data_IF_730578378364
#
_entry.id   IF_730578378364
#
_cell.length_a   1.000
_cell.length_b   1.000
_cell.length_c   1.000
_cell.angle_alpha   90.00
_cell.angle_beta   90.00
_cell.angle_gamma   90.00
#
_symmetry.space_group_name_H-M   'P 1'
#
loop_
_entity.id
_entity.type
_entity.pdbx_description
1 polymer ?
#
# COMPACT_ATOMS: atom_id res chain seq x y z
N UNK A 1 35.16 20.40 -22.01
CA UNK A 1 35.65 19.24 -21.54
C UNK A 1 34.88 17.66 -21.07
N UNK A 2 33.47 18.37 -21.41
CA UNK A 2 31.97 17.78 -21.17
C UNK A 2 31.63 16.30 -21.80
N UNK A 3 31.87 14.69 -20.90
CA UNK A 3 31.67 13.67 -21.80
C UNK A 3 30.34 13.93 -22.90
N UNK A 4 29.16 13.92 -22.41
CA UNK A 4 27.72 13.86 -23.03
C UNK A 4 28.32 15.14 -24.23
N UNK A 5 28.61 16.64 -23.96
CA UNK A 5 29.26 17.27 -25.34
C UNK A 5 30.02 16.40 -26.21
N UNK A 6 31.08 15.73 -25.55
CA UNK A 6 31.88 15.30 -26.75
C UNK A 6 30.97 14.20 -27.29
N UNK A 7 30.22 13.12 -26.53
CA UNK A 7 29.60 12.11 -27.00
C UNK A 7 28.81 12.40 -28.77
N UNK A 8 27.85 13.43 -28.25
CA UNK A 8 26.82 14.41 -28.92
C UNK A 8 28.10 14.77 -30.46
N UNK A 9 28.79 15.34 -30.21
CA UNK A 9 29.84 15.48 -31.26
C UNK A 9 30.08 14.61 -31.89
N UNK A 10 30.65 13.40 -31.44
CA UNK A 10 31.10 12.51 -31.91
C UNK A 10 29.86 11.28 -33.05
N UNK A 11 28.74 11.11 -32.00
CA UNK A 11 27.90 10.40 -32.33
C UNK A 11 27.24 10.95 -33.72
N UNK A 12 27.16 12.26 -34.20
CA UNK A 12 26.37 13.19 -34.62
C UNK A 12 27.17 14.02 -35.71
N UNK A 13 28.65 13.48 -36.18
CA UNK A 13 29.35 14.09 -36.57
C UNK A 13 29.64 15.96 -37.04
N UNK A 14 29.15 16.48 -35.60
CA UNK A 14 29.12 17.62 -35.78
C UNK A 14 30.08 18.82 -36.17
N UNK A 15 30.21 19.70 -36.81
CA UNK A 15 30.89 20.37 -37.49
C UNK A 15 31.10 21.38 -36.34
N UNK A 16 32.60 22.45 -36.45
CA UNK A 16 32.71 23.29 -35.85
C UNK A 16 31.99 24.38 -35.82
N UNK A 17 31.44 25.16 -37.07
CA UNK A 17 30.40 26.02 -37.18
C UNK A 17 29.43 25.69 -36.44
N UNK A 18 28.76 25.04 -36.69
CA UNK A 18 27.92 24.35 -35.78
C UNK A 18 27.72 24.30 -34.28
N UNK A 19 28.82 24.19 -33.86
CA UNK A 19 29.14 23.95 -32.57
C UNK A 19 29.38 25.51 -31.96
N UNK A 20 29.72 26.57 -32.95
CA UNK A 20 29.65 27.74 -32.48
C UNK A 20 28.71 28.72 -32.31
N UNK A 21 27.63 28.01 -33.63
CA UNK A 21 25.99 28.84 -33.41
C UNK A 21 25.78 28.23 -31.88
N UNK A 22 25.74 27.07 -31.50
CA UNK A 22 25.10 26.77 -30.27
C UNK A 22 25.90 26.90 -28.99
N UNK A 23 26.88 27.65 -28.99
CA UNK A 23 27.63 27.59 -27.81
C UNK A 23 26.74 27.87 -26.28
N UNK A 24 26.30 29.25 -26.67
CA UNK A 24 25.32 29.69 -25.68
C UNK A 24 24.66 28.92 -24.69
N UNK A 25 23.85 27.70 -25.33
CA UNK A 25 22.87 26.41 -24.98
C UNK A 25 24.11 25.56 -24.36
N UNK A 26 25.32 25.12 -25.04
CA UNK A 26 26.81 24.38 -24.68
C UNK A 26 27.13 24.47 -23.65
N UNK A 27 27.05 26.27 -23.47
CA UNK A 27 27.85 26.39 -22.19
C UNK A 27 26.99 26.79 -20.71
N UNK A 28 25.70 26.94 -20.96
CA UNK A 28 24.78 27.36 -20.09
C UNK A 28 23.73 25.58 -19.64
N UNK A 29 24.49 24.82 -20.50
CA UNK A 29 24.49 22.96 -20.13
C UNK A 29 25.59 22.90 -19.23
N UNK A 30 26.83 23.26 -19.62
CA UNK A 30 27.99 22.46 -19.21
C UNK A 30 27.89 23.29 -17.23
N UNK A 31 27.47 24.78 -17.29
CA UNK A 31 27.60 25.67 -16.29
C UNK A 31 26.43 24.86 -15.35
N UNK A 32 25.16 24.82 -15.59
CA UNK A 32 24.01 24.14 -14.56
C UNK A 32 24.83 22.49 -14.38
N UNK A 33 24.92 21.68 -15.14
CA UNK A 33 25.34 20.19 -14.94
C UNK A 33 26.60 20.63 -13.86
N UNK A 34 27.37 21.68 -13.67
CA UNK A 34 28.14 21.60 -12.25
C UNK A 34 27.90 21.76 -11.23
N UNK A 35 26.92 22.62 -11.20
CA UNK A 35 25.86 22.33 -9.55
C UNK A 35 25.65 21.15 -9.38
N UNK A 36 25.24 20.21 -10.04
CA UNK A 36 25.25 18.02 -9.46
C UNK A 36 25.97 17.67 -9.38
N UNK A 37 27.29 17.98 -9.88
CA UNK A 37 28.86 17.47 -9.29
C UNK A 37 29.08 17.02 -8.03
N UNK A 38 28.45 17.76 -6.91
CA UNK A 38 28.59 17.23 -5.28
C UNK A 38 27.59 17.08 -4.78
N UNK A 39 26.23 16.73 -5.67
CA UNK A 39 24.59 17.17 -5.12
C UNK A 39 24.80 15.89 -4.33
N UNK A 40 24.43 16.08 -2.86
CA UNK A 40 24.06 14.71 -1.47
C UNK A 40 22.83 14.22 -1.41
N UNK A 41 21.82 15.08 -2.20
CA UNK A 41 20.32 15.20 -1.76
C UNK A 41 19.41 15.97 -2.17
N UNK A 42 18.06 16.44 -2.64
CA UNK A 42 17.20 17.31 -2.92
C UNK A 42 17.42 18.69 -2.32
N UNK A 43 17.46 18.13 -0.81
CA UNK A 43 17.84 19.47 0.14
C UNK A 43 19.20 20.38 -0.25
N UNK A 44 20.03 19.92 -0.64
CA UNK A 44 21.28 20.27 -1.26
C UNK A 44 21.25 21.08 -2.85
N UNK A 45 19.72 20.67 -3.46
CA UNK A 45 19.89 20.93 -4.69
C UNK A 45 20.21 22.45 -5.38
N UNK A 46 20.52 22.79 -6.03
CA UNK A 46 21.41 24.46 -6.55
C UNK A 46 20.47 24.27 -7.93
N UNK A 47 19.83 23.68 -8.64
CA UNK A 47 19.28 23.77 -9.88
C UNK A 47 18.42 24.81 -9.46
N UNK A 48 17.55 25.61 -10.48
CA UNK A 48 16.78 26.26 -10.89
C UNK A 48 14.90 25.84 -10.67
N UNK A 49 14.73 24.63 -10.75
CA UNK A 49 13.90 23.68 -10.89
C UNK A 49 14.32 22.17 -9.91
N UNK A 50 14.27 22.28 -8.56
CA UNK A 50 14.63 21.55 -7.43
C UNK A 50 14.70 19.62 -7.42
N UNK A 51 15.43 19.24 -8.00
CA UNK A 51 15.38 17.84 -8.47
C UNK A 51 15.44 17.64 -9.88
N UNK A 52 15.82 18.50 -10.87
CA UNK A 52 15.91 18.74 -12.09
C UNK A 52 17.21 18.56 -12.60
N UNK A 53 17.32 18.01 -13.24
CA UNK A 53 19.41 17.74 -13.85
C UNK A 53 19.23 18.12 -15.31
N UNK A 54 20.26 19.19 -16.14
CA UNK A 54 20.12 19.59 -17.33
C UNK A 54 20.40 18.34 -18.17
N UNK A 55 19.87 18.08 -19.04
CA UNK A 55 19.85 17.25 -20.60
C UNK A 55 20.13 18.17 -21.86
N UNK A 56 21.63 17.41 -22.22
CA UNK A 56 21.64 18.01 -23.90
C UNK A 56 21.30 17.73 -24.77
N UNK A 57 20.73 17.53 -25.73
CA UNK A 57 19.86 16.85 -26.63
C UNK A 57 20.45 17.61 -27.79
N UNK A 58 20.48 16.33 -28.82
CA UNK A 58 20.53 17.25 -30.26
C UNK A 58 19.63 16.01 -31.28
N UNK A 59 19.33 17.46 -32.39
CA UNK A 59 17.86 16.87 -32.88
C UNK A 59 17.97 16.73 -34.54
N UNK A 60 19.51 16.65 -34.65
CA UNK A 60 19.82 16.67 -35.94
C UNK A 60 19.79 17.98 -36.35
N UNK A 61 19.09 19.17 -36.03
CA UNK A 61 19.50 20.38 -36.55
C UNK A 61 20.00 21.55 -35.07
N UNK A 62 19.05 21.61 -33.92
CA UNK A 62 19.61 22.15 -33.04
C UNK A 62 19.82 21.61 -32.14
N UNK A 63 20.70 21.99 -30.97
CA UNK A 63 20.80 21.42 -29.78
C UNK A 63 19.76 22.05 -28.41
N UNK A 64 19.34 21.25 -28.08
CA UNK A 64 18.38 21.78 -27.02
C UNK A 64 18.59 21.67 -25.68
N UNK A 65 18.34 22.15 -24.29
CA UNK A 65 18.76 21.90 -23.14
C UNK A 65 17.09 21.77 -22.27
N UNK A 66 17.01 20.32 -22.68
CA UNK A 66 15.81 19.89 -21.15
C UNK A 66 16.58 19.48 -20.00
N UNK A 67 15.63 19.57 -19.36
CA UNK A 67 15.60 19.28 -17.87
C UNK A 67 14.47 17.63 -17.59
N UNK A 68 15.47 17.22 -16.82
CA UNK A 68 15.07 15.93 -16.68
C UNK A 68 14.72 15.50 -15.23
N UNK A 69 14.07 14.73 -14.09
CA UNK A 69 13.83 14.49 -13.26
C UNK A 69 15.24 13.48 -12.80
N UNK A 70 15.78 14.26 -11.59
CA UNK A 70 17.22 13.89 -11.36
C UNK A 70 17.41 12.21 -10.27
N UNK A 71 18.30 11.36 -10.44
CA UNK A 71 17.72 9.97 -9.38
C UNK A 71 17.14 10.36 -8.21
N UNK A 72 17.91 11.55 -7.29
CA UNK A 72 17.38 11.96 -6.09
C UNK A 72 15.74 11.82 -6.03
N UNK A 73 15.03 12.62 -7.38
CA UNK A 73 13.65 12.91 -7.22
C UNK A 73 12.93 11.79 -8.32
N UNK A 74 13.36 10.78 -8.69
CA UNK A 74 13.23 9.84 -9.18
C UNK A 74 12.53 9.32 -7.69
N UNK A 75 13.77 8.82 -7.09
CA UNK A 75 13.36 8.23 -6.07
C UNK A 75 12.35 8.69 -5.13
N UNK A 76 12.45 9.59 -4.81
CA UNK A 76 11.54 10.55 -4.18
C UNK A 76 10.27 10.12 -4.67
N UNK A 77 9.81 10.38 -5.64
CA UNK A 77 8.84 10.02 -6.69
C UNK A 77 8.13 8.76 -6.21
N UNK A 78 9.09 7.75 -6.75
CA UNK A 78 9.12 6.26 -6.45
C UNK A 78 8.27 6.03 -4.73
N UNK A 79 8.90 6.67 -4.10
CA UNK A 79 8.22 6.65 -2.43
C UNK A 79 7.38 7.03 -2.46
N UNK A 80 6.63 8.15 -2.59
CA UNK A 80 5.55 9.06 -2.56
C UNK A 80 4.64 8.07 -3.21
N UNK A 81 4.93 7.48 -4.24
CA UNK A 81 4.05 6.30 -5.11
C UNK A 81 3.51 5.49 -4.20
N UNK A 82 4.39 4.65 -3.54
CA UNK A 82 4.54 3.56 -2.86
C UNK A 82 3.25 3.74 -1.70
N UNK A 83 3.94 5.04 -0.83
CA UNK A 83 2.95 5.30 0.59
C UNK A 83 1.80 5.52 -0.20
N UNK A 84 1.50 6.12 -1.65
CA UNK A 84 -0.15 6.03 -2.01
C UNK A 84 -0.15 5.00 -2.10
N UNK A 85 -0.11 3.85 -2.66
CA UNK A 85 -0.25 2.21 -2.80
C UNK A 85 -1.09 1.85 -1.06
N UNK A 86 -0.76 2.20 0.09
CA UNK A 86 -0.88 2.00 1.25
C UNK A 86 -1.60 2.91 1.96
N UNK A 87 -3.40 3.21 1.97
CA UNK A 87 -4.15 3.84 2.45
C UNK A 87 -4.54 3.51 4.07
N UNK A 88 -4.27 4.14 5.29
CA UNK A 88 -4.70 3.64 6.51
C UNK A 88 -6.00 3.84 6.90
N UNK A 89 -6.38 3.51 7.34
CA UNK A 89 -7.66 3.99 8.35
C UNK A 89 -8.09 4.15 9.67
N UNK A 90 -8.35 4.73 10.65
CA UNK A 90 -8.26 4.78 11.80
C UNK A 90 -7.19 4.39 12.70
N UNK A 91 -5.66 4.28 11.71
CA UNK A 91 -4.47 3.82 12.50
C UNK A 91 -3.65 4.36 11.70
N UNK A 92 -2.35 4.51 12.59
CA UNK A 92 -0.75 4.48 11.84
C UNK A 92 0.09 3.48 11.94
N UNK A 93 1.26 3.89 11.58
CA UNK A 93 2.17 2.62 11.73
C UNK A 93 2.98 3.17 12.21
N UNK A 94 3.77 4.31 12.67
CA UNK A 94 4.51 5.13 13.48
C UNK A 94 5.45 4.83 14.40
N UNK A 95 5.08 3.78 14.77
CA UNK A 95 5.65 3.12 16.37
C UNK A 95 5.77 1.72 15.49
N UNK A 96 6.02 1.24 14.12
CA UNK A 96 5.47 -0.32 13.71
C UNK A 96 7.38 -0.24 13.11
N UNK A 97 8.54 -0.44 13.93
CA UNK A 97 9.83 -1.22 13.33
C UNK A 97 9.37 -2.73 12.76
N UNK A 98 9.83 -2.48 11.36
CA UNK A 98 9.94 -4.52 10.74
C UNK A 98 10.52 -4.97 10.78
N UNK A 99 11.99 -4.31 11.49
CA UNK A 99 13.03 -5.24 11.53
C UNK A 99 13.16 -6.11 12.69
N UNK A 100 12.06 -5.97 13.45
CA UNK A 100 12.40 -6.29 14.94
C UNK A 100 11.22 -7.14 14.57
N UNK A 101 11.41 -8.13 14.04
CA UNK A 101 10.16 -9.40 13.54
C UNK A 101 10.62 -10.24 14.33
N UNK A 102 10.43 -10.88 16.04
CA UNK A 102 10.31 -11.82 16.59
C UNK A 102 9.85 -12.72 15.88
N UNK A 103 10.85 -13.99 15.13
CA UNK A 103 10.44 -14.84 14.98
C UNK A 103 10.65 -16.19 15.44
N UNK A 104 9.54 -16.81 15.78
CA UNK A 104 9.42 -17.87 16.74
C UNK A 104 8.63 -18.90 15.37
N UNK A 105 8.39 -20.21 16.24
CA UNK A 105 7.84 -21.31 15.03
C UNK A 105 6.69 -20.88 14.43
N UNK A 106 5.39 -20.32 15.69
CA UNK A 106 4.16 -20.44 15.01
C UNK A 106 4.23 -18.54 14.28
N UNK A 107 5.11 -17.92 14.25
CA UNK A 107 5.08 -16.42 13.82
C UNK A 107 5.76 -17.15 11.98
N UNK A 108 6.08 -18.08 12.10
CA UNK A 108 7.26 -18.64 11.10
C UNK A 108 6.14 -19.33 10.72
N UNK A 109 5.33 -20.01 10.71
CA UNK A 109 4.53 -20.50 10.02
C UNK A 109 3.34 -19.45 9.23
N UNK A 110 2.92 -18.66 10.21
CA UNK A 110 1.82 -17.59 9.63
C UNK A 110 2.75 -16.60 8.95
N UNK A 111 4.28 -16.42 8.68
CA UNK A 111 4.42 -15.72 7.97
C UNK A 111 4.90 -16.27 6.54
N UNK A 112 4.70 -17.82 6.41
CA UNK A 112 4.80 -18.74 5.53
C UNK A 112 4.01 -18.37 4.17
N UNK A 113 2.80 -18.83 5.10
CA UNK A 113 1.41 -18.71 4.52
C UNK A 113 1.49 -17.23 4.39
N UNK A 114 1.31 -16.23 4.77
CA UNK A 114 1.64 -15.02 3.85
C UNK A 114 2.57 -14.91 3.18
N UNK A 115 3.47 -15.43 2.96
CA UNK A 115 4.71 -15.54 1.85
C UNK A 115 4.06 -15.98 0.51
N UNK A 116 3.42 -17.27 1.14
CA UNK A 116 2.70 -18.11 0.05
C UNK A 116 1.27 -17.45 -1.09
N UNK A 117 0.68 -17.01 -0.20
CA UNK A 117 -0.11 -16.35 -0.42
C UNK A 117 -0.01 -14.61 -1.09
N UNK A 118 1.08 -14.11 -1.01
CA UNK A 118 1.31 -13.15 -2.10
C UNK A 118 1.89 -13.80 -3.07
N UNK A 119 3.08 -14.66 -3.04
CA UNK A 119 3.15 -15.46 -4.30
C UNK A 119 2.35 -15.98 -5.53
N UNK A 120 1.38 -16.59 -5.05
CA UNK A 120 0.28 -16.71 -5.65
C UNK A 120 -0.40 -15.78 -6.46
N UNK A 121 -0.98 -14.55 -5.50
CA UNK A 121 -1.61 -13.48 -5.58
C UNK A 121 -0.62 -12.76 -7.19
N UNK A 122 0.90 -12.30 -6.63
CA UNK A 122 1.37 -11.94 -7.93
C UNK A 122 1.66 -12.81 -9.41
N UNK A 123 1.39 -14.12 -9.53
CA UNK A 123 1.15 -15.01 -10.26
C UNK A 123 -0.14 -15.41 -10.82
N UNK A 124 -1.15 -14.52 -10.26
CA UNK A 124 -2.25 -14.17 -10.44
C UNK A 124 -3.22 -15.91 -10.39
N UNK A 125 -2.91 -16.12 -9.53
CA UNK A 125 -3.33 -17.76 -9.40
C UNK A 125 -4.53 -17.50 -8.24
N UNK A 126 -5.66 -18.71 -7.70
CA UNK A 126 -6.28 -18.16 -7.20
C UNK A 126 -6.07 -18.51 -5.45
N UNK A 127 -6.70 -17.09 -4.77
CA UNK A 127 -5.83 -17.71 -3.48
C UNK A 127 -6.62 -16.89 -2.26
N UNK A 128 -6.39 -17.30 -1.63
CA UNK A 128 -7.69 -16.79 -0.15
C UNK A 128 -6.81 -16.05 0.46
N UNK A 129 -6.99 -14.66 0.93
CA UNK A 129 -6.46 -13.83 2.51
C UNK A 129 -6.34 -14.95 3.75
N UNK A 130 -5.88 -14.38 4.73
CA UNK A 130 -5.93 -15.03 5.91
C UNK A 130 -6.71 -14.18 6.88
N UNK A 131 -7.49 -15.56 7.64
CA UNK A 131 -8.14 -14.85 9.10
C UNK A 131 -7.34 -15.10 10.16
N UNK A 132 -6.55 -14.34 10.90
CA UNK A 132 -5.54 -14.72 11.63
C UNK A 132 -6.28 -14.22 13.13
N UNK A 133 -6.81 -15.20 13.81
CA UNK A 133 -7.23 -15.10 15.58
C UNK A 133 -6.21 -15.53 16.36
N UNK A 134 -6.41 -15.00 17.55
CA UNK A 134 -5.52 -15.17 18.63
C UNK A 134 -5.52 -14.38 20.07
N UNK A 135 -4.90 -14.92 21.23
CA UNK A 135 -5.01 -13.94 22.66
C UNK A 135 -4.39 -12.11 22.16
N UNK A 136 -5.07 -11.13 23.23
CA UNK A 136 -4.43 -10.07 22.94
C UNK A 136 -3.43 -10.48 22.83
N UNK A 137 -2.55 -9.28 22.60
CA UNK A 137 -0.89 -9.15 22.50
C UNK A 137 0.26 -9.56 21.44
N UNK A 138 -0.65 -11.00 20.93
CA UNK A 138 0.32 -11.62 20.56
C UNK A 138 0.92 -11.65 19.23
N UNK A 139 0.84 -9.81 18.84
CA UNK A 139 1.06 -9.42 17.86
C UNK A 139 0.46 -9.51 16.07
N UNK A 140 -0.95 -9.77 15.93
CA UNK A 140 -1.60 -10.30 15.16
C UNK A 140 -1.66 -8.90 14.19
N UNK A 141 -1.91 -7.75 14.64
CA UNK A 141 -1.98 -6.30 13.86
C UNK A 141 -0.14 -6.36 13.50
N UNK A 142 0.32 -6.62 14.22
CA UNK A 142 1.65 -6.37 13.66
C UNK A 142 2.23 -7.32 12.15
N UNK A 143 1.58 -8.45 12.18
CA UNK A 143 2.08 -9.19 11.37
C UNK A 143 1.23 -8.97 9.79
N UNK A 144 -0.43 -8.21 10.32
CA UNK A 144 -1.16 -7.66 9.21
C UNK A 144 -0.54 -6.57 8.66
N UNK A 145 0.28 -5.24 9.59
CA UNK A 145 0.81 -3.95 9.32
C UNK A 145 2.30 -4.77 7.99
N UNK A 146 2.95 -5.36 8.68
CA UNK A 146 3.86 -5.80 7.86
C UNK A 146 3.25 -6.69 6.55
N UNK A 147 2.71 -7.21 6.53
CA UNK A 147 1.78 -7.48 5.20
C UNK A 147 1.51 -6.27 4.23
N UNK A 148 0.96 -5.63 4.95
CA UNK A 148 0.24 -4.23 4.35
C UNK A 148 1.32 -3.54 3.60
N UNK A 149 2.35 -3.61 4.27
CA UNK A 149 3.91 -2.59 3.90
C UNK A 149 3.97 -3.24 2.52
N UNK A 150 4.71 -4.38 2.77
CA UNK A 150 4.85 -5.56 1.60
C UNK A 150 4.26 -5.46 0.63
N UNK A 151 3.43 -5.59 0.48
CA UNK A 151 2.43 -5.63 -0.75
C UNK A 151 2.09 -3.86 -1.11
N UNK A 152 1.92 -3.21 -0.28
CA UNK A 152 2.28 -1.76 -0.98
C UNK A 152 3.65 -1.37 -1.32
N UNK A 153 4.60 -1.97 -0.80
CA UNK A 153 5.98 -1.73 -1.60
C UNK A 153 6.11 -2.45 -2.94
N UNK A 154 5.12 -3.72 -3.13
CA UNK A 154 5.28 -4.59 -4.64
C UNK A 154 4.04 -3.85 -5.74
N UNK A 155 3.86 -2.24 -5.18
CA UNK A 155 2.75 -1.56 -6.02
C UNK A 155 1.61 -2.29 -6.15
N UNK A 156 1.01 -3.20 -4.76
CA UNK A 156 -0.33 -3.31 -4.72
C UNK A 156 -1.12 -2.22 -4.08
N UNK A 157 -2.39 -2.12 -4.49
CA UNK A 157 -3.36 -1.17 -3.36
C UNK A 157 -3.95 -1.42 -2.26
N UNK A 158 -3.50 -1.15 -0.84
CA UNK A 158 -4.05 -1.49 -0.04
C UNK A 158 -4.51 -0.72 0.76
N UNK A 159 -5.99 -0.98 0.97
CA UNK A 159 -6.08 -0.12 2.78
C UNK A 159 -6.45 -1.25 3.79
N UNK A 160 -5.83 0.00 4.87
CA UNK A 160 -5.60 -1.19 6.20
C UNK A 160 -6.25 -0.03 7.01
N UNK A 161 -7.42 -1.34 7.65
CA UNK A 161 -8.24 -0.41 8.70
C UNK A 161 -8.66 -1.00 9.98
N UNK A 162 -8.61 -0.29 11.53
CA UNK A 162 -8.95 -0.78 11.99
C UNK A 162 -10.38 -0.67 12.77
N UNK A 163 -10.74 -1.96 12.39
CA UNK A 163 -12.18 -1.97 12.58
C UNK A 163 -12.79 -1.52 13.57
N UNK A 164 -12.84 -1.39 14.43
CA UNK A 164 -13.88 -0.81 15.40
C UNK A 164 -13.75 0.88 15.02
N UNK A 165 -13.26 1.40 14.73
CA UNK A 165 -12.96 2.49 14.30
C UNK A 165 -13.66 3.08 12.61
N UNK A 166 -13.35 2.06 12.10
CA UNK A 166 -14.07 2.20 10.40
C UNK A 166 -15.18 1.68 11.06
N UNK A 167 -15.82 1.13 11.77
CA UNK A 167 -17.09 0.41 11.93
C UNK A 167 -18.18 1.60 12.62
N UNK A 168 -17.03 2.41 13.58
CA UNK A 168 -18.05 3.98 13.83
C UNK A 168 -17.78 4.99 13.30
N UNK A 169 -16.68 5.26 12.33
CA UNK A 169 -16.71 6.42 10.94
C UNK A 169 -17.85 5.76 10.09
N UNK A 170 -18.26 4.63 9.69
CA UNK A 170 -19.41 4.22 8.62
C UNK A 170 -20.86 4.58 9.17
N UNK A 171 -21.14 4.27 10.33
CA UNK A 171 -22.21 4.91 11.42
C UNK A 171 -22.07 6.02 11.28
N UNK A 172 -21.00 6.86 11.06
CA UNK A 172 -21.30 8.21 10.92
C UNK A 172 -21.31 9.18 9.90
N UNK A 173 -20.92 8.71 8.64
CA UNK A 173 -21.19 8.80 7.12
C UNK A 173 -22.48 8.47 7.11
N UNK A 174 -23.17 7.37 7.94
CA UNK A 174 -25.16 7.19 7.12
C UNK A 174 -25.48 8.86 7.32
N UNK A 175 -25.09 9.66 8.49
CA UNK A 175 -25.85 10.97 8.45
C UNK A 175 -25.35 11.91 7.41
N UNK A 176 -24.06 11.87 7.04
CA UNK A 176 -23.61 12.75 6.24
C UNK A 176 -23.90 12.11 4.68
N UNK A 177 -23.94 11.34 4.77
CA UNK A 177 -24.34 10.85 3.10
C UNK A 177 -23.42 10.45 2.35
N UNK A 178 -21.91 10.24 2.99
CA UNK A 178 -20.57 10.13 2.30
C UNK A 178 -20.39 8.83 2.30
N UNK A 179 -21.11 8.20 3.19
CA UNK A 179 -21.63 6.30 3.36
C UNK A 179 -20.77 5.48 1.91
N UNK A 180 -21.57 5.99 0.94
CA UNK A 180 -21.04 5.48 -0.21
C UNK A 180 -20.52 5.27 -1.15
N UNK A 181 -19.20 6.03 -1.05
CA UNK A 181 -17.99 6.46 -1.61
C UNK A 181 -16.94 5.39 -0.53
N UNK A 182 -17.14 5.53 0.73
CA UNK A 182 -16.21 5.04 1.57
C UNK A 182 -16.79 3.14 1.46
N UNK A 183 -17.79 2.74 1.34
CA UNK A 183 -18.09 1.36 1.21
C UNK A 183 -17.55 0.79 -0.50
N UNK A 184 -17.70 1.95 -1.53
CA UNK A 184 -17.34 1.46 -2.93
C UNK A 184 -15.64 1.34 -2.61
N UNK A 185 -15.01 1.97 -2.02
CA UNK A 185 -13.39 1.93 -2.14
C UNK A 185 -13.03 0.94 -1.34
N UNK A 186 -13.70 0.34 -0.27
CA UNK A 186 -13.66 -1.11 0.69
C UNK A 186 -13.41 -2.18 -0.55
N UNK A 187 -14.71 -2.11 -0.84
CA UNK A 187 -15.20 -2.79 -2.03
C UNK A 187 -14.47 -3.39 -3.25
N UNK A 188 -13.41 -2.01 -3.92
CA UNK A 188 -12.77 -2.20 -5.14
C UNK A 188 -11.10 -2.35 -5.04
N UNK A 189 -11.08 -1.53 -3.76
CA UNK A 189 -9.21 -1.94 -3.27
C UNK A 189 -8.52 -3.51 -3.58
N UNK A 190 -7.38 -3.44 -4.75
CA UNK A 190 -7.16 -4.75 -4.23
C UNK A 190 -6.94 -5.18 -3.37
N UNK A 191 -6.39 -5.01 -2.05
CA UNK A 191 -6.43 -5.52 -0.70
C UNK A 191 -6.99 -4.60 -0.03
N UNK A 192 -7.86 -5.69 0.55
CA UNK A 192 -8.48 -4.93 1.68
C UNK A 192 -7.66 -5.89 3.01
N UNK A 193 -7.70 -4.84 4.23
CA UNK A 193 -7.28 -5.79 5.74
C UNK A 193 -7.72 -4.78 6.60
N UNK A 194 -8.57 -5.56 7.57
CA UNK A 194 -9.75 -5.60 8.89
C UNK A 194 -9.08 -5.79 9.67
N UNK A 195 -8.54 -4.86 10.49
CA UNK A 195 -7.45 -5.23 11.61
C UNK A 195 -8.72 -5.32 13.04
N UNK A 196 -8.54 -6.05 14.09
CA UNK A 196 -9.04 -6.41 15.38
C UNK A 196 -10.59 -6.48 14.80
N UNK A 197 -10.97 -6.73 14.18
CA UNK A 197 -12.93 -7.56 13.95
C UNK A 197 -13.46 -7.86 15.18
N UNK A 198 -13.90 -7.78 15.64
CA UNK A 198 -15.42 -8.42 16.70
C UNK A 198 -15.16 -6.86 18.01
N UNK A 199 -14.06 -6.32 17.49
CA UNK A 199 -13.78 -5.27 18.97
C UNK A 199 -15.21 -4.44 18.39
N UNK A 200 -15.93 -3.85 18.01
CA UNK A 200 -16.77 -2.88 17.60
C UNK A 200 -17.85 -3.46 18.16
N UNK A 201 -19.07 -2.63 17.96
CA UNK A 201 -20.42 -2.71 18.48
C UNK A 201 -21.24 -3.38 17.23
N UNK A 202 -21.87 -4.25 16.59
CA UNK A 202 -22.17 -5.17 15.53
C UNK A 202 -23.58 -4.25 15.60
N UNK A 203 -24.01 -3.80 14.84
CA UNK A 203 -25.20 -3.49 14.42
C UNK A 203 -26.12 -4.78 12.56
N UNK A 204 -27.28 -4.63 13.46
CA UNK A 204 -27.58 -5.39 11.84
C UNK A 204 -27.48 -4.92 10.28
N UNK A 205 -27.78 -3.59 10.42
CA UNK A 205 -27.17 -2.35 9.25
C UNK A 205 -25.88 -2.56 8.87
N UNK A 206 -24.91 -2.62 10.21
CA UNK A 206 -23.55 -2.36 9.42
C UNK A 206 -22.88 -3.98 8.96
N UNK A 207 -23.85 -4.91 9.82
CA UNK A 207 -23.52 -6.56 9.27
C UNK A 207 -23.89 -6.91 7.80
N UNK A 208 -25.40 -6.57 7.86
CA UNK A 208 -25.79 -6.98 6.29
C UNK A 208 -25.83 -5.53 5.22
N UNK A 209 -25.50 -5.14 5.42
CA UNK A 209 -25.73 -3.83 4.20
C UNK A 209 -24.56 -2.98 3.96
N UNK A 210 -23.73 -3.33 5.17
CA UNK A 210 -22.31 -2.61 4.56
C UNK A 210 -21.44 -3.55 5.12
N UNK A 211 -20.91 -4.50 5.80
CA UNK A 211 -19.96 -5.23 5.90
C UNK A 211 -19.95 -6.76 4.80
N UNK A 212 -21.75 -7.19 4.76
CA UNK A 212 -22.10 -8.01 3.85
C UNK A 212 -22.11 -7.83 2.22
N UNK A 213 -22.64 -5.98 1.73
CA UNK A 213 -22.40 -5.66 0.61
C UNK A 213 -20.71 -5.78 0.40
N UNK A 214 -19.86 -5.47 1.33
CA UNK A 214 -18.00 -5.36 0.59
C UNK A 214 -17.79 -6.88 0.55
N UNK A 215 -18.10 -8.07 1.75
CA UNK A 215 -17.34 -8.77 1.52
C UNK A 215 -17.84 -9.99 0.01
N UNK A 216 -19.62 -9.52 -0.08
CA UNK A 216 -19.57 -10.20 -1.23
C UNK A 216 -19.04 -10.04 -2.91
N UNK A 217 -19.10 -8.24 -2.64
CA UNK A 217 -18.34 -7.74 -4.00
C UNK A 217 -16.85 -8.48 -4.15
N UNK A 218 -16.53 -8.51 -2.56
CA UNK A 218 -14.69 -8.90 -3.12
C UNK A 218 -14.77 -10.21 -3.18
N UNK A 219 -15.75 -11.10 -3.03
CA UNK A 219 -16.00 -12.67 -3.38
C UNK A 219 -15.85 -12.66 -4.62
N UNK A 220 -17.17 -12.12 -5.24
CA UNK A 220 -17.32 -12.14 -6.83
C UNK A 220 -16.60 -11.52 -7.29
N UNK A 221 -15.12 -10.92 -6.99
CA UNK A 221 -14.11 -10.59 -7.73
C UNK A 221 -12.95 -11.16 -7.20
N UNK A 222 -12.60 -12.04 -6.44
CA UNK A 222 -11.72 -12.90 -6.17
C UNK A 222 -10.60 -11.55 -5.34
N UNK A 223 -11.01 -10.55 -4.89
CA UNK A 223 -10.13 -9.37 -4.31
C UNK A 223 -9.49 -9.71 -2.72
N UNK A 224 -8.38 -9.75 -2.97
CA UNK A 224 -7.68 -10.58 -1.58
C UNK A 224 -7.86 -9.13 -0.35
N UNK A 225 -8.34 -10.27 0.78
CA UNK A 225 -8.60 -10.20 2.14
C UNK A 225 -8.28 -10.95 3.45
N UNK A 226 -8.31 -9.66 4.33
CA UNK A 226 -7.32 -10.19 5.60
C UNK A 226 -7.97 -9.75 6.76
N UNK A 227 -8.12 -10.50 7.91
CA UNK A 227 -8.67 -9.77 8.74
C UNK A 227 -7.93 -10.48 10.08
N UNK A 228 -7.56 -9.84 11.26
CA UNK A 228 -7.28 -10.15 12.64
C UNK A 228 -8.74 -10.14 13.50
N UNK A 229 -8.76 -10.88 14.49
CA UNK A 229 -9.67 -10.87 15.52
C UNK A 229 -9.02 -11.42 16.98
N UNK A 230 -9.44 -11.30 18.20
CA UNK A 230 -9.44 -12.36 19.14
C UNK A 230 -10.46 -13.11 19.00
N UNK A 231 -11.60 -13.51 18.35
CA UNK A 231 -12.65 -14.03 18.25
C UNK A 231 -11.79 -15.51 17.13
N UNK A 232 -11.97 -16.76 17.54
CA UNK A 232 -12.28 -17.94 17.05
C UNK A 232 -13.64 -18.17 16.05
N UNK A 233 -13.98 -19.47 15.59
CA UNK A 233 -14.31 -19.62 14.16
C UNK A 233 -16.38 -19.37 14.78
N UNK A 234 -16.10 -19.66 16.03
CA UNK A 234 -17.27 -20.13 17.32
C UNK A 234 -18.07 -19.22 17.84
N UNK A 235 -16.75 -17.95 18.34
CA UNK A 235 -16.84 -16.54 18.58
C UNK A 235 -17.12 -15.63 17.67
N UNK A 236 -16.63 -15.68 16.42
CA UNK A 236 -16.98 -14.93 15.51
C UNK A 236 -18.26 -15.64 14.61
N UNK A 237 -18.81 -16.80 14.96
CA UNK A 237 -20.31 -17.08 14.71
C UNK A 237 -20.88 -16.25 15.60
N UNK A 238 -21.16 -16.58 16.71
CA UNK A 238 -21.58 -15.65 17.66
C UNK A 238 -21.86 -14.55 18.11
N UNK A 239 -20.32 -14.07 17.53
CA UNK A 239 -20.60 -12.30 17.46
C UNK A 239 -21.40 -11.96 15.94
N UNK A 240 -21.48 -12.50 15.20
CA UNK A 240 -22.05 -12.16 13.99
C UNK A 240 -23.82 -12.57 14.06
N UNK A 241 -24.09 -13.29 15.15
CA UNK A 241 -25.39 -13.50 15.68
C UNK A 241 -26.11 -12.80 17.02
N UNK A 242 -25.03 -11.67 17.41
CA UNK A 242 -25.61 -10.93 18.05
C UNK A 242 -25.47 -9.27 17.64
N UNK A 243 -26.81 -9.53 16.88
CA UNK A 243 -26.99 -7.71 16.76
C UNK A 243 -27.99 -6.92 17.84
N UNK A 244 -27.72 -6.01 17.97
CA UNK A 244 -28.54 -5.25 19.32
C UNK A 244 -29.91 -5.50 19.72
N UNK A 245 -30.56 -6.00 18.97
CA UNK A 245 -32.05 -6.77 18.93
C UNK A 245 -32.63 -7.92 18.44
N UNK A 246 -32.41 -8.21 18.00
CA UNK A 246 -32.38 -9.90 17.48
C UNK A 246 -31.83 -10.75 16.80
N UNK A 247 -31.53 -11.82 17.40
CA UNK A 247 -30.65 -13.07 16.94
C UNK A 247 -30.77 -13.55 15.81
N UNK A 248 -29.99 -13.27 14.25
CA UNK A 248 -30.46 -13.61 13.16
C UNK A 248 -29.34 -14.48 12.85
N UNK A 249 -29.81 -15.90 12.77
CA UNK A 249 -29.11 -17.23 12.45
C UNK A 249 -28.74 -17.18 11.36
N UNK A 250 -29.65 -16.57 10.22
CA UNK A 250 -29.43 -16.86 8.90
C UNK A 250 -28.37 -15.96 8.21
N UNK A 251 -28.79 -14.59 8.48
CA UNK A 251 -28.06 -13.64 8.01
C UNK A 251 -26.48 -13.44 8.51
N UNK A 252 -26.48 -13.58 9.71
CA UNK A 252 -25.07 -13.66 10.74
C UNK A 252 -24.28 -15.34 9.46
N UNK A 253 -24.91 -16.76 9.71
CA UNK A 253 -24.22 -17.50 8.70
C UNK A 253 -23.88 -17.75 7.28
N UNK A 254 -25.02 -16.62 6.53
CA UNK A 254 -24.37 -15.34 5.29
C UNK A 254 -22.69 -15.14 5.26
N UNK A 255 -23.15 -14.28 6.20
CA UNK A 255 -21.82 -13.21 6.83
C UNK A 255 -20.45 -14.50 7.04
N UNK A 256 -20.58 -15.34 7.69
CA UNK A 256 -19.14 -15.90 8.12
C UNK A 256 -19.23 -17.21 7.05
N UNK A 257 -19.91 -17.32 5.93
CA UNK A 257 -19.75 -18.00 4.62
C UNK A 257 -19.00 -17.28 3.89
N UNK A 258 -18.94 -15.94 4.03
CA UNK A 258 -18.54 -15.18 3.40
C UNK A 258 -16.90 -15.04 3.65
N UNK A 259 -16.92 -14.86 4.88
CA UNK A 259 -15.52 -15.28 5.17
C UNK A 259 -14.17 -16.28 5.42
N UNK A 260 -15.24 -16.90 5.32
CA UNK A 260 -14.71 -18.89 5.13
C UNK A 260 -14.27 -18.65 3.87
N UNK A 261 -14.78 -18.40 2.79
CA UNK A 261 -14.65 -18.37 1.23
C UNK A 261 -13.23 -17.43 0.86
N UNK A 262 -13.40 -16.17 1.31
CA UNK A 262 -12.22 -15.26 1.24
C UNK A 262 -11.03 -15.65 1.84
N UNK A 263 -10.85 -16.20 3.07
CA UNK A 263 -9.71 -16.28 3.75
C UNK A 263 -9.60 -17.64 4.64
N UNK A 264 -8.78 -17.98 4.86
CA UNK A 264 -8.25 -19.54 5.57
C UNK A 264 -8.19 -18.95 7.07
N UNK A 265 -8.67 -19.69 8.22
CA UNK A 265 -8.17 -19.53 9.52
C UNK A 265 -6.93 -19.77 10.05
N UNK A 266 -6.55 -19.13 10.34
CA UNK A 266 -5.15 -19.31 11.33
C UNK A 266 -5.05 -18.73 12.57
N UNK A 267 -4.49 -19.61 13.64
CA UNK A 267 -4.62 -19.45 14.79
C UNK A 267 -2.90 -19.16 15.27
N UNK A 268 -2.83 -17.74 15.98
CA UNK A 268 -1.79 -17.12 16.46
C UNK A 268 -1.82 -17.62 17.92
N UNK A 269 -0.49 -18.61 18.13
CA UNK A 269 -0.53 -19.01 19.66
C UNK A 269 0.75 -17.92 19.95
N UNK A 270 1.04 -17.29 20.86
CA UNK A 270 2.07 -16.66 21.18
C UNK A 270 1.90 -15.90 22.48
N UNK A 271 2.99 -15.22 23.02
CA UNK A 271 3.10 -14.50 24.73
C UNK A 271 2.27 -13.14 24.19
N UNK A 272 2.20 -12.37 25.01
CA UNK A 272 1.68 -10.81 25.36
C UNK A 272 3.12 -10.05 25.23
N UNK A 273 3.21 -9.67 24.48
CA UNK A 273 4.34 -8.62 23.78
C UNK A 273 3.96 -7.24 24.15
N UNK A 274 2.86 -6.85 24.95
CA UNK A 274 2.96 -5.15 25.50
C UNK A 274 3.56 -4.97 26.99
N UNK A 275 4.15 -5.71 27.51
CA UNK A 275 4.53 -5.66 28.23
C UNK A 275 6.35 -5.49 28.53
#
# INVERSE_FOLDING_TARGET
KDQNVKKIVMDYNINRSLLDKNLNIILAYVLRKKKCQNCIGLHTCKQLYEGYAPVLSYDEVKFDLNYEPCPYLQKKKQIDEKQKNLQLIACSFQNFNFDDIYVNVNRKEILNKIKTCIDKYEKKLATKGLYIHGNYGCGKTFLLAYLAKTLAENNHKVIFAYYPDLARMLRSAIYSGSIEDMIEQLKMVEVLILDDFGGETLTGYLRDEVLGAILQERMTNNRLTFMSSNLDQELLLAHLKESNRDIDDLRASRIYERIRTLMEFVKLVDEDYRN
#
